data_IF_058253453109
#
_entry.id   IF_058253453109
#
_cell.length_a   1.000
_cell.length_b   1.000
_cell.length_c   1.000
_cell.angle_alpha   90.00
_cell.angle_beta   90.00
_cell.angle_gamma   90.00
#
_symmetry.space_group_name_H-M   'P 1'
#
loop_
_entity.id
_entity.type
_entity.pdbx_description
1 polymer ?
#
# COMPACT_ATOMS: atom_id res chain seq x y z
N UNK A 1 -0.75 6.03 -0.17
CA UNK A 1 -0.64 5.23 1.35
C UNK A 1 0.60 4.09 0.37
N UNK A 2 0.41 3.58 -0.72
CA UNK A 2 0.88 1.95 -0.67
C UNK A 2 1.76 1.81 -2.01
N UNK A 3 3.42 2.28 -1.21
CA UNK A 3 4.71 1.25 -1.22
C UNK A 3 5.60 1.63 -0.33
N UNK A 4 6.78 0.69 -0.44
CA UNK A 4 7.39 -0.23 -0.85
C UNK A 4 8.32 -0.96 0.80
N UNK A 5 7.54 -1.48 2.00
CA UNK A 5 8.89 -1.81 2.60
C UNK A 5 8.90 -3.09 2.39
N UNK A 6 9.76 -3.44 3.28
CA UNK A 6 10.14 -5.37 3.20
C UNK A 6 9.32 -5.70 4.77
N UNK A 7 8.72 -6.99 4.44
CA UNK A 7 8.09 -7.40 5.74
C UNK A 7 8.78 -8.95 5.75
N UNK A 8 8.03 -9.93 6.20
CA UNK A 8 7.84 -11.24 6.95
C UNK A 8 6.84 -11.58 6.00
N UNK A 9 7.52 -12.70 5.06
CA UNK A 9 6.79 -13.57 4.14
C UNK A 9 5.80 -14.81 3.70
N UNK A 10 7.61 -15.53 4.93
CA UNK A 10 7.24 -16.75 4.22
C UNK A 10 7.68 -16.71 5.81
N UNK A 11 7.33 -17.92 6.91
CA UNK A 11 8.11 -18.37 7.99
C UNK A 11 7.68 -20.03 7.88
N UNK A 12 9.39 -20.79 7.84
CA UNK A 12 9.79 -22.00 8.15
C UNK A 12 9.83 -22.00 9.41
N UNK A 13 9.03 -23.31 9.86
CA UNK A 13 8.57 -23.82 11.54
C UNK A 13 9.47 -25.20 11.24
N UNK A 14 10.81 -25.32 11.77
CA UNK A 14 11.41 -26.51 12.23
C UNK A 14 10.95 -27.26 13.50
N UNK A 15 10.69 -26.24 14.89
CA UNK A 15 10.02 -26.63 15.93
C UNK A 15 9.04 -25.74 16.46
N UNK A 16 7.83 -25.87 16.81
CA UNK A 16 7.13 -25.45 16.99
C UNK A 16 6.47 -25.87 18.31
N UNK A 17 6.93 -26.02 19.90
CA UNK A 17 6.28 -27.03 20.89
C UNK A 17 5.29 -25.44 22.06
N UNK A 18 5.52 -24.27 21.56
CA UNK A 18 4.79 -23.13 22.30
C UNK A 18 2.83 -23.68 22.62
N UNK A 19 2.35 -22.47 23.18
CA UNK A 19 0.82 -22.35 23.30
C UNK A 19 0.59 -22.02 22.00
N UNK A 20 0.82 -21.47 20.68
CA UNK A 20 0.37 -20.37 20.22
C UNK A 20 0.50 -21.30 18.72
N UNK A 21 -1.00 -21.37 17.89
CA UNK A 21 -0.81 -22.42 16.50
C UNK A 21 0.69 -21.31 15.66
N UNK A 22 1.09 -22.63 14.42
CA UNK A 22 1.61 -22.37 13.63
C UNK A 22 1.91 -20.64 12.75
N UNK A 23 0.14 -20.78 12.31
CA UNK A 23 -0.35 -19.72 12.01
C UNK A 23 -0.13 -18.75 12.37
N UNK A 24 -1.05 -18.63 13.74
CA UNK A 24 -0.82 -17.33 14.74
C UNK A 24 0.44 -16.74 14.82
N UNK A 25 1.42 -17.31 14.91
CA UNK A 25 2.63 -17.09 15.00
C UNK A 25 3.31 -16.26 14.10
N UNK A 26 3.28 -17.09 12.70
CA UNK A 26 3.39 -16.75 11.74
C UNK A 26 2.99 -15.03 10.94
N UNK A 27 1.94 -15.06 11.23
CA UNK A 27 0.88 -13.99 11.01
C UNK A 27 1.54 -13.26 12.18
N UNK A 28 1.44 -13.04 13.58
CA UNK A 28 2.29 -11.79 14.27
C UNK A 28 3.91 -11.28 13.81
N UNK A 29 4.45 -12.59 12.62
CA UNK A 29 5.38 -11.92 12.16
C UNK A 29 5.90 -11.27 11.27
N UNK A 30 4.93 -11.75 10.00
CA UNK A 30 4.33 -10.97 9.10
C UNK A 30 4.20 -9.35 9.89
N UNK A 31 3.84 -9.48 10.76
CA UNK A 31 3.19 -7.50 11.31
C UNK A 31 4.42 -6.91 11.28
N UNK A 32 5.51 -7.32 12.04
CA UNK A 32 6.71 -6.97 12.58
C UNK A 32 7.22 -5.82 11.54
N UNK A 33 7.37 -4.47 12.07
CA UNK A 33 8.30 -3.60 11.01
C UNK A 33 9.27 -3.66 10.73
N UNK A 34 10.36 -3.64 9.47
CA UNK A 34 11.65 -4.33 9.21
C UNK A 34 12.09 -2.52 8.49
N UNK A 35 13.49 -2.49 9.06
CA UNK A 35 13.82 -1.04 8.64
C UNK A 35 13.74 -1.34 6.89
N UNK A 36 13.78 -0.04 6.05
CA UNK A 36 13.21 -0.50 4.41
C UNK A 36 13.85 0.30 3.97
N UNK A 37 14.65 1.60 4.78
CA UNK A 37 15.00 2.98 4.05
C UNK A 37 15.76 2.34 2.56
N UNK A 38 15.51 2.87 1.36
CA UNK A 38 15.82 3.07 0.06
C UNK A 38 15.43 1.44 -0.07
N UNK A 39 14.48 1.15 -0.10
CA UNK A 39 14.32 -0.59 -0.61
C UNK A 39 13.55 -0.60 -2.03
N UNK A 40 13.34 0.81 -2.22
CA UNK A 40 13.09 0.92 -4.03
C UNK A 40 14.57 0.53 -4.93
N UNK A 41 15.82 1.19 -4.12
CA UNK A 41 16.86 0.50 -5.16
C UNK A 41 17.88 -0.29 -4.47
N UNK A 42 17.16 -0.42 -3.04
CA UNK A 42 18.17 -1.58 -2.17
C UNK A 42 18.24 -3.14 -2.67
N UNK A 43 16.56 -3.22 -2.94
CA UNK A 43 16.02 -4.84 -3.09
C UNK A 43 15.25 -4.62 -4.62
N UNK A 44 15.41 -5.98 -5.29
CA UNK A 44 14.71 -6.03 -6.23
C UNK A 44 13.18 -7.00 -5.52
N UNK A 45 12.15 -6.74 -6.59
CA UNK A 45 11.04 -7.77 -6.32
C UNK A 45 11.23 -8.67 -6.49
N UNK A 46 10.74 -9.97 -5.53
CA UNK A 46 11.16 -11.56 -5.99
C UNK A 46 10.69 -11.88 -7.59
N UNK A 47 9.16 -11.37 -7.44
CA UNK A 47 9.33 -11.45 -9.44
C UNK A 47 9.66 -10.93 -10.27
N UNK A 48 10.59 -9.77 -10.01
CA UNK A 48 11.02 -10.09 -11.04
C UNK A 48 12.77 -9.92 -11.12
N UNK A 49 13.00 -11.23 -10.07
CA UNK A 49 14.02 -11.46 -9.83
C UNK A 49 14.47 -12.40 -10.88
N UNK A 50 15.86 -12.73 -11.26
CA UNK A 50 16.47 -13.93 -12.12
C UNK A 50 16.70 -14.92 -11.38
N UNK A 51 16.16 -14.84 -10.48
CA UNK A 51 17.04 -15.81 -9.07
C UNK A 51 15.66 -17.46 -9.16
N UNK A 52 16.05 -18.64 -8.98
CA UNK A 52 14.97 -19.60 -9.33
C UNK A 52 13.96 -19.73 -7.93
N UNK A 53 14.20 -19.52 -7.16
CA UNK A 53 13.54 -19.10 -5.47
C UNK A 53 13.48 -17.77 -4.60
N UNK A 54 14.76 -17.55 -3.93
CA UNK A 54 15.22 -16.77 -3.55
C UNK A 54 16.48 -16.28 -3.49
N UNK A 55 17.48 -14.97 -3.53
CA UNK A 55 18.82 -14.74 -3.17
C UNK A 55 18.95 -13.53 -2.35
N UNK A 56 19.79 -13.21 -1.92
CA UNK A 56 20.94 -11.65 -1.38
C UNK A 56 19.90 -10.61 -1.79
N UNK A 57 19.54 -10.34 -3.03
CA UNK A 57 19.07 -9.02 -3.66
C UNK A 57 17.59 -9.03 -3.71
N UNK A 58 16.82 -10.11 -3.74
CA UNK A 58 15.31 -10.08 -3.60
C UNK A 58 14.76 -10.50 -2.59
N UNK A 59 15.83 -11.30 -1.05
CA UNK A 59 14.77 -11.65 -0.03
C UNK A 59 15.94 -11.19 1.23
N UNK A 60 15.47 -11.57 2.40
CA UNK A 60 16.38 -11.42 3.54
C UNK A 60 15.95 -12.34 4.17
N UNK A 61 16.79 -12.97 4.93
CA UNK A 61 16.53 -14.09 5.63
C UNK A 61 16.91 -13.80 7.52
N UNK A 62 15.89 -14.27 8.18
CA UNK A 62 16.21 -13.92 9.72
C UNK A 62 15.91 -15.10 10.48
N UNK A 63 16.62 -15.63 11.55
CA UNK A 63 16.30 -16.83 12.12
C UNK A 63 15.91 -15.98 13.29
N UNK A 64 15.14 -17.40 14.07
CA UNK A 64 14.48 -16.92 15.87
C UNK A 64 14.91 -18.47 16.31
N UNK A 65 15.87 -18.94 17.16
CA UNK A 65 16.14 -19.97 17.69
C UNK A 65 15.71 -19.39 19.49
N UNK A 66 14.92 -19.96 19.34
CA UNK A 66 14.94 -19.84 21.36
C UNK A 66 14.53 -21.11 21.74
N UNK A 67 14.62 -21.50 23.26
CA UNK A 67 14.42 -22.73 23.95
C UNK A 67 14.67 -21.93 25.11
N UNK A 68 13.36 -22.29 26.30
CA UNK A 68 13.21 -22.07 27.85
C UNK A 68 13.59 -22.77 28.45
N UNK A 69 14.46 -22.81 29.50
CA UNK A 69 15.07 -23.91 30.21
C UNK A 69 15.28 -23.70 32.00
N UNK A 70 14.45 -22.43 32.12
CA UNK A 70 14.45 -21.97 34.04
C UNK A 70 12.89 -22.63 33.99
N UNK A 71 12.77 -22.94 34.94
CA UNK A 71 11.33 -23.45 35.59
C UNK A 71 10.47 -22.26 36.52
N UNK A 72 11.38 -21.27 36.66
CA UNK A 72 10.97 -20.43 37.69
C UNK A 72 10.12 -18.93 37.47
N UNK A 73 10.02 -19.04 35.31
CA UNK A 73 9.91 -18.06 34.74
C UNK A 73 9.18 -18.05 33.69
N UNK A 74 8.70 -17.28 32.96
CA UNK A 74 7.87 -17.05 31.59
C UNK A 74 8.89 -16.23 31.03
N UNK A 75 9.43 -17.10 29.52
CA UNK A 75 10.49 -16.38 29.27
C UNK A 75 9.43 -15.34 27.60
N UNK A 76 9.85 -14.17 27.58
CA UNK A 76 9.01 -13.65 26.75
C UNK A 76 9.83 -13.69 25.53
N UNK A 77 9.31 -13.94 24.36
CA UNK A 77 9.79 -13.74 22.67
C UNK A 77 9.92 -12.81 22.37
N UNK A 78 10.55 -11.86 21.82
CA UNK A 78 10.57 -10.15 21.23
C UNK A 78 11.13 -10.25 19.40
N UNK A 79 11.11 -9.09 18.96
CA UNK A 79 11.26 -8.63 17.94
C UNK A 79 13.08 -8.23 18.03
N UNK A 80 13.17 -8.39 19.41
CA UNK A 80 14.98 -8.05 19.62
C UNK A 80 15.72 -9.73 19.25
N UNK A 81 14.97 -10.46 19.06
CA UNK A 81 15.63 -12.14 19.02
C UNK A 81 15.49 -12.71 17.94
N UNK A 82 15.26 -11.73 16.83
CA UNK A 82 15.08 -12.25 15.02
C UNK A 82 16.73 -11.85 15.21
N UNK A 83 17.68 -12.44 14.56
CA UNK A 83 18.53 -12.42 13.58
C UNK A 83 18.79 -12.78 12.17
N UNK A 84 19.36 -11.35 11.72
CA UNK A 84 19.26 -11.01 9.84
C UNK A 84 20.25 -12.40 10.04
N UNK A 85 20.37 -13.24 8.94
CA UNK A 85 21.45 -14.09 8.54
C UNK A 85 21.72 -13.74 6.77
N UNK A 86 22.63 -14.45 6.63
CA UNK A 86 23.29 -14.31 5.06
C UNK A 86 21.88 -14.99 4.41
N UNK A 87 21.36 -15.06 3.00
CA UNK A 87 20.40 -15.31 2.50
C UNK A 87 21.02 -16.51 1.40
N UNK A 88 20.74 -17.84 2.50
CA UNK A 88 21.18 -19.08 1.50
C UNK A 88 20.23 -19.13 -0.22
N UNK A 89 20.95 -19.65 -0.85
CA UNK A 89 20.31 -20.26 -1.94
C UNK A 89 19.72 -21.44 -2.14
N UNK A 90 18.93 -21.87 -2.09
CA UNK A 90 18.41 -23.15 -2.01
C UNK A 90 18.82 -23.40 -3.51
N UNK A 91 19.56 -24.59 -3.60
CA UNK A 91 20.03 -25.87 -5.09
C UNK A 91 21.08 -25.24 -5.36
N UNK A 92 21.89 -24.70 -5.23
CA UNK A 92 23.06 -24.24 -5.71
C UNK A 92 24.27 -24.22 -4.88
N UNK A 93 25.16 -24.96 -4.48
CA UNK A 93 26.15 -25.40 -3.92
C UNK A 93 27.27 -23.88 -4.14
N UNK A 94 27.27 -23.02 -2.86
CA UNK A 94 28.10 -21.94 -2.87
C UNK A 94 28.76 -21.60 -4.14
N UNK A 95 28.17 -20.70 -5.40
CA UNK A 95 28.47 -19.99 -5.99
C UNK A 95 28.45 -18.69 -5.33
N UNK A 96 29.69 -18.15 -4.92
CA UNK A 96 29.49 -16.87 -4.74
C UNK A 96 28.71 -15.91 -6.03
N UNK A 97 27.87 -15.28 -5.73
CA UNK A 97 27.55 -14.61 -7.07
C UNK A 97 28.74 -13.64 -6.96
N UNK A 98 29.07 -13.13 -7.98
CA UNK A 98 29.63 -12.23 -8.00
C UNK A 98 30.17 -10.97 -6.92
N UNK A 99 31.28 -11.48 -6.98
CA UNK A 99 32.41 -10.40 -5.61
C UNK A 99 32.15 -8.64 -5.71
N UNK A 100 31.45 -8.80 -7.17
CA UNK A 100 30.97 -7.36 -7.30
C UNK A 100 29.84 -6.84 -6.51
N UNK A 101 30.00 -6.20 -5.26
CA UNK A 101 29.08 -6.11 -4.84
C UNK A 101 27.81 -4.60 -5.48
N UNK A 102 26.87 -5.73 -6.09
CA UNK A 102 25.37 -5.11 -6.99
C UNK A 102 25.30 -3.83 -6.49
N UNK A 103 25.48 -2.59 -7.30
CA UNK A 103 24.76 -1.43 -6.99
C UNK A 103 23.42 -1.49 -5.90
N UNK A 104 22.70 -2.34 -5.87
CA UNK A 104 21.58 -2.64 -5.15
C UNK A 104 22.21 -2.91 -3.36
N UNK A 105 22.98 -3.88 -3.12
CA UNK A 105 23.77 -3.83 -1.99
C UNK A 105 24.06 -2.99 -1.35
N UNK A 106 24.46 -1.83 -2.42
CA UNK A 106 25.63 -0.87 -1.67
C UNK A 106 25.01 0.40 -1.09
N UNK A 107 23.20 0.16 -1.57
CA UNK A 107 22.46 1.15 -1.21
C UNK A 107 21.49 0.72 0.05
N UNK A 108 21.67 -0.51 0.94
CA UNK A 108 21.29 -0.79 1.86
C UNK A 108 22.04 -0.16 3.11
N UNK A 109 21.26 0.42 4.00
CA UNK A 109 21.89 0.78 5.25
C UNK A 109 22.12 -0.25 6.08
N UNK A 110 23.13 -0.10 7.32
CA UNK A 110 23.76 -1.41 7.99
C UNK A 110 22.33 -2.36 8.66
N UNK A 111 21.63 -1.18 9.09
CA UNK A 111 20.29 -1.79 9.79
C UNK A 111 19.21 -2.29 8.74
N UNK A 112 19.09 -2.07 7.53
CA UNK A 112 18.61 -3.06 6.90
C UNK A 112 17.58 -4.42 6.76
N UNK A 113 16.45 -4.04 6.79
CA UNK A 113 15.83 -5.89 6.95
C UNK A 113 16.13 -6.47 8.56
N UNK A 114 16.21 -5.36 9.60
CA UNK A 114 16.15 -5.57 11.34
C UNK A 114 15.20 -4.93 11.58
N UNK A 115 14.43 -5.96 12.45
CA UNK A 115 13.18 -5.26 13.03
C UNK A 115 13.47 -3.89 13.96
N UNK A 116 12.68 -2.95 13.67
CA UNK A 116 12.49 -1.41 13.77
C UNK A 116 12.99 -1.29 15.38
N UNK A 117 13.82 -0.58 16.00
CA UNK A 117 14.20 -0.59 17.25
C UNK A 117 15.13 -1.59 17.78
N UNK A 118 15.47 -2.86 17.19
CA UNK A 118 16.28 -3.48 17.81
C UNK A 118 17.58 -3.36 18.12
N UNK A 119 17.89 -3.57 19.71
CA UNK A 119 19.06 -3.37 20.11
C UNK A 119 19.05 -1.76 20.91
N UNK A 120 17.91 -1.33 20.21
CA UNK A 120 17.78 0.53 21.06
C UNK A 120 16.77 0.47 22.35
N UNK A 121 17.75 0.43 23.45
CA UNK A 121 16.66 1.09 24.51
C UNK A 121 15.93 2.03 24.55
N UNK A 122 15.53 3.35 23.49
CA UNK A 122 14.09 3.77 23.38
C UNK A 122 13.16 3.31 22.95
N UNK A 123 13.50 2.46 21.79
CA UNK A 123 12.03 1.46 21.34
C UNK A 123 11.99 0.10 22.10
N UNK A 124 10.57 -0.12 22.98
CA UNK A 124 10.53 -1.47 22.98
C UNK A 124 10.33 -1.84 22.00
N UNK A 125 10.67 -3.28 22.40
CA UNK A 125 10.43 -4.72 21.32
C UNK A 125 9.20 -5.03 21.16
N UNK A 126 8.58 -5.55 19.93
CA UNK A 126 7.55 -6.29 19.68
C UNK A 126 7.07 -7.38 20.38
N UNK A 127 6.66 -7.77 21.61
CA UNK A 127 6.35 -9.42 21.83
C UNK A 127 5.89 -9.82 21.41
N UNK A 128 6.39 -11.15 20.64
CA UNK A 128 5.94 -12.15 19.29
C UNK A 128 4.74 -13.29 20.37
N UNK A 129 5.59 -13.86 21.30
CA UNK A 129 5.12 -14.86 22.19
C UNK A 129 5.24 -15.14 23.26
N UNK A 130 5.25 -16.39 24.47
CA UNK A 130 5.36 -16.29 25.37
C UNK A 130 5.81 -17.89 25.86
N UNK A 131 6.99 -18.12 26.45
CA UNK A 131 7.35 -19.55 26.41
C UNK A 131 7.85 -19.73 27.77
N UNK A 132 7.36 -21.03 28.41
CA UNK A 132 7.30 -21.28 29.21
C UNK A 132 9.03 -22.73 29.41
N UNK A 133 9.65 -23.26 30.37
CA UNK A 133 9.98 -24.65 30.82
C UNK A 133 10.11 -25.57 29.27
N UNK A 134 10.77 -26.08 28.53
CA UNK A 134 10.86 -27.19 27.77
C UNK A 134 9.79 -26.90 26.65
N UNK A 135 9.45 -25.81 26.85
CA UNK A 135 9.16 -25.53 25.42
C UNK A 135 10.40 -24.55 24.10
N UNK A 136 10.16 -24.67 23.44
CA UNK A 136 11.09 -24.08 22.17
C UNK A 136 10.24 -23.79 20.53
N UNK A 137 10.71 -22.39 20.05
CA UNK A 137 10.62 -21.96 19.25
C UNK A 137 11.95 -22.06 18.06
N UNK A 138 11.98 -22.44 16.60
CA UNK A 138 13.13 -22.41 15.89
C UNK A 138 12.33 -21.86 14.44
N UNK A 139 12.48 -20.94 14.14
CA UNK A 139 11.49 -21.14 12.53
C UNK A 139 12.78 -20.10 11.54
N UNK A 140 12.53 -20.22 10.45
CA UNK A 140 13.37 -19.29 9.75
C UNK A 140 12.26 -18.68 9.06
N UNK A 141 12.38 -17.24 8.53
CA UNK A 141 11.45 -16.02 8.61
C UNK A 141 12.55 -15.70 6.91
N UNK A 142 11.03 -15.53 5.51
CA UNK A 142 11.65 -14.93 4.65
C UNK A 142 11.33 -13.51 4.38
N UNK A 143 11.85 -12.42 4.54
CA UNK A 143 11.74 -11.05 4.15
C UNK A 143 11.39 -10.64 2.61
N UNK A 144 10.54 -10.25 2.26
CA UNK A 144 10.21 -9.76 0.77
C UNK A 144 9.42 -8.62 0.86
N UNK A 145 10.33 -7.40 -0.83
CA UNK A 145 9.55 -6.73 -0.84
C UNK A 145 8.09 -6.64 -1.66
N UNK A 146 7.23 -5.73 -1.01
CA UNK A 146 6.08 -5.93 -1.23
C UNK A 146 5.09 -4.77 -1.05
N UNK A 147 4.12 -4.40 -1.38
CA UNK A 147 2.99 -3.23 -1.50
C UNK A 147 1.81 -3.57 -0.46
N UNK A 148 1.46 -2.20 0.17
CA UNK A 148 0.32 -2.39 0.73
C UNK A 148 -0.97 -2.93 0.16
N UNK A 149 -1.30 -2.80 -1.26
CA UNK A 149 -2.50 -3.09 -2.06
C UNK A 149 -1.86 -4.69 -1.70
N UNK A 150 -1.21 -5.62 -1.97
CA UNK A 150 -0.92 -6.82 -1.79
C UNK A 150 -1.47 -7.36 0.13
N UNK A 151 -1.10 -6.85 0.98
CA UNK A 151 -1.13 -7.31 2.02
C UNK A 151 -0.89 -5.77 2.90
N UNK A 152 -1.80 -5.39 4.08
CA UNK A 152 -1.67 -4.48 4.94
C UNK A 152 -0.44 -4.51 5.75
N UNK A 153 0.55 -5.68 5.58
CA UNK A 153 1.50 -5.51 6.50
C UNK A 153 2.78 -4.87 5.22
N UNK A 154 2.55 -4.40 4.45
CA UNK A 154 3.50 -3.76 3.40
C UNK A 154 3.10 -2.07 3.50
N UNK A 155 2.38 -1.61 4.89
CA UNK A 155 1.83 -0.32 4.63
C UNK A 155 2.95 0.46 5.31
N UNK A 156 3.96 1.00 5.22
CA UNK A 156 4.96 2.02 5.89
C UNK A 156 3.91 2.88 6.62
N UNK A 157 2.86 3.00 6.52
CA UNK A 157 1.86 4.29 7.16
C UNK A 157 0.50 3.84 8.14
N UNK A 158 0.85 4.17 9.52
CA UNK A 158 0.12 4.03 10.02
C UNK A 158 -1.52 4.93 9.85
N UNK A 159 -1.13 6.04 10.21
CA UNK A 159 -2.11 7.26 9.73
C UNK A 159 -2.19 8.49 8.78
N UNK A 160 -2.58 8.71 8.26
CA UNK A 160 -3.08 10.28 7.54
C UNK A 160 -3.98 11.10 8.00
N UNK A 161 -3.70 12.29 9.00
CA UNK A 161 -4.34 13.04 9.20
C UNK A 161 -4.46 14.09 7.86
N UNK A 162 -6.11 14.06 7.29
CA UNK A 162 -6.47 15.33 6.44
C UNK A 162 -7.38 16.05 6.56
N UNK A 163 -7.53 17.30 6.35
CA UNK A 163 -7.98 18.06 6.09
C UNK A 163 -8.28 19.15 5.67
N UNK A 164 -9.04 19.87 4.97
CA UNK A 164 -9.26 21.11 4.27
C UNK A 164 -10.46 21.58 4.57
N UNK A 165 -10.65 23.37 4.58
CA UNK A 165 -11.77 23.93 4.59
C UNK A 165 -12.57 24.02 6.19
N UNK A 166 -11.43 24.50 7.32
CA UNK A 166 -11.74 24.03 8.56
C UNK A 166 -13.26 25.46 8.83
N UNK A 167 -13.07 26.30 8.29
CA UNK A 167 -14.58 26.88 8.61
C UNK A 167 -15.66 26.22 7.86
N UNK A 168 -15.61 25.35 6.68
CA UNK A 168 -16.59 25.04 5.83
C UNK A 168 -16.98 26.47 4.73
N UNK A 169 -16.13 27.09 4.48
CA UNK A 169 -16.52 28.21 3.82
C UNK A 169 -16.98 27.45 2.51
N UNK A 170 -16.51 26.51 1.96
CA UNK A 170 -16.89 25.86 0.90
C UNK A 170 -18.47 25.24 0.76
N UNK A 171 -18.97 25.22 2.25
CA UNK A 171 -19.99 24.26 2.62
C UNK A 171 -20.31 22.74 1.91
N UNK A 172 -18.76 22.13 1.55
CA UNK A 172 -18.83 20.97 1.62
C UNK A 172 -19.66 19.83 2.34
N UNK A 173 -19.98 20.55 3.58
CA UNK A 173 -20.46 19.62 4.39
C UNK A 173 -21.34 20.30 5.53
N UNK A 174 -23.00 19.82 5.82
CA UNK A 174 -23.88 20.35 6.38
C UNK A 174 -23.97 19.47 7.53
N UNK A 175 -23.20 20.62 8.48
CA UNK A 175 -23.25 20.41 9.67
C UNK A 175 -24.63 19.58 10.84
N UNK A 176 -24.78 18.61 11.68
CA UNK A 176 -25.93 17.71 12.12
C UNK A 176 -25.86 19.29 13.09
N UNK A 177 -27.02 19.99 14.09
CA UNK A 177 -27.00 20.33 15.13
C UNK A 177 -28.52 20.04 15.69
N UNK A 178 -28.59 20.20 17.02
CA UNK A 178 -29.98 20.52 17.20
C UNK A 178 -30.18 21.77 17.83
N UNK A 179 -29.03 22.47 18.50
CA UNK A 179 -29.42 23.90 18.74
C UNK A 179 -28.64 25.36 17.97
N UNK A 180 -27.36 25.00 17.56
CA UNK A 180 -26.75 25.87 17.07
C UNK A 180 -24.98 25.06 16.91
N UNK A 181 -24.94 25.13 15.30
CA UNK A 181 -24.20 24.42 14.86
C UNK A 181 -22.66 24.88 15.12
N UNK A 182 -22.39 26.31 15.42
CA UNK A 182 -21.00 26.72 15.93
C UNK A 182 -20.96 26.66 17.75
N UNK A 183 -21.76 25.96 18.05
CA UNK A 183 -21.45 25.83 19.56
C UNK A 183 -21.40 24.37 19.69
N UNK A 184 -21.74 23.75 18.63
CA UNK A 184 -21.69 21.95 18.81
C UNK A 184 -20.75 21.37 18.19
N UNK A 185 -20.15 22.18 16.91
CA UNK A 185 -18.70 21.61 16.68
C UNK A 185 -17.64 22.56 16.86
N UNK A 186 -16.57 21.96 17.61
CA UNK A 186 -15.82 22.50 17.47
C UNK A 186 -14.82 22.51 16.34
N UNK A 187 -14.24 23.68 16.32
CA UNK A 187 -13.29 23.86 15.56
C UNK A 187 -11.76 23.54 15.47
N UNK A 188 -11.07 22.96 14.21
CA UNK A 188 -9.68 22.29 14.49
C UNK A 188 -8.55 23.24 14.82
N UNK A 189 -8.00 22.60 15.02
CA UNK A 189 -6.18 23.43 15.17
C UNK A 189 -5.87 24.34 14.08
N UNK A 190 -6.31 23.77 13.06
CA UNK A 190 -5.89 24.45 11.81
C UNK A 190 -6.76 25.83 10.94
N UNK A 191 -8.07 25.57 12.06
CA UNK A 191 -8.91 26.63 11.46
C UNK A 191 -8.31 27.83 12.23
N UNK A 192 -7.24 28.04 12.84
CA UNK A 192 -6.32 29.48 13.56
C UNK A 192 -5.72 29.76 12.33
N UNK A 193 -5.20 29.07 11.10
CA UNK A 193 -4.48 29.31 10.20
C UNK A 193 -5.42 29.79 9.06
N UNK A 194 -6.70 30.77 8.98
CA UNK A 194 -7.62 30.69 8.08
C UNK A 194 -8.55 31.38 8.63
N UNK A 195 -8.38 33.10 8.12
CA UNK A 195 -10.01 33.63 8.41
C UNK A 195 -11.52 33.18 8.37
N UNK A 196 -12.31 33.33 9.85
CA UNK A 196 -13.37 32.45 9.42
C UNK A 196 -14.37 33.13 8.48
N UNK A 197 -15.46 32.16 8.18
CA UNK A 197 -16.51 32.80 7.05
C UNK A 197 -17.04 34.15 7.76
N UNK A 198 -17.22 34.71 6.76
CA UNK A 198 -17.99 35.99 7.03
C UNK A 198 -19.40 35.88 6.65
N UNK A 199 -20.31 36.21 7.75
CA UNK A 199 -21.58 36.23 7.32
C UNK A 199 -22.18 37.43 5.81
N UNK A 200 -21.70 38.00 6.08
CA UNK A 200 -21.59 40.14 5.46
C UNK A 200 -21.93 39.16 3.81
N UNK A 201 -20.76 38.60 3.62
CA UNK A 201 -20.61 38.19 2.40
C UNK A 201 -21.55 37.06 1.50
N UNK A 202 -21.99 37.25 0.38
CA UNK A 202 -22.37 36.13 -0.43
C UNK A 202 -21.53 34.42 -0.47
N UNK A 203 -22.24 33.65 -0.77
CA UNK A 203 -21.34 32.54 -0.62
C UNK A 203 -21.00 32.17 -1.98
N UNK A 204 -19.78 32.10 -2.27
CA UNK A 204 -18.58 32.08 -3.48
C UNK A 204 -18.79 30.70 -4.07
N UNK A 205 -19.71 30.30 -5.11
CA UNK A 205 -20.19 28.93 -5.85
C UNK A 205 -18.41 28.84 -6.62
N UNK A 206 -17.94 30.08 -6.97
CA UNK A 206 -16.38 29.36 -7.84
C UNK A 206 -15.01 29.10 -6.87
N UNK A 207 -15.28 29.02 -5.56
CA UNK A 207 -14.28 28.85 -4.68
C UNK A 207 -14.43 27.29 -4.66
N UNK A 208 -12.85 27.06 -4.77
CA UNK A 208 -12.05 26.01 -4.79
C UNK A 208 -11.43 25.39 -3.77
N UNK A 209 -11.32 23.67 -3.14
CA UNK A 209 -10.27 23.73 -1.92
C UNK A 209 -8.51 23.53 -2.60
N UNK A 210 -7.89 24.70 -2.12
CA UNK A 210 -6.66 24.74 -2.42
C UNK A 210 -5.69 24.93 -1.71
N UNK A 211 -6.07 24.39 -0.03
CA UNK A 211 -4.86 24.64 1.62
C UNK A 211 -5.59 23.61 1.73
N UNK A 212 -4.87 21.92 1.73
CA UNK A 212 -4.81 20.52 2.64
C UNK A 212 -3.82 20.74 3.61
N UNK A 213 -4.15 20.47 5.25
CA UNK A 213 -3.84 20.41 5.97
C UNK A 213 -3.53 18.60 6.46
N UNK A 214 -2.36 17.77 5.88
CA UNK A 214 -2.03 16.69 5.96
C UNK A 214 -0.57 16.44 6.83
N UNK A 215 -1.20 15.59 7.92
CA UNK A 215 -0.14 14.69 9.09
C UNK A 215 -0.07 13.57 8.65
N UNK A 216 1.50 13.33 8.59
CA UNK A 216 1.90 11.43 8.23
C UNK A 216 2.26 10.97 9.09
N UNK A 217 1.84 9.85 10.01
CA UNK A 217 2.52 9.35 10.61
C UNK A 217 2.68 8.01 9.85
N UNK A 218 4.11 7.54 10.55
CA UNK A 218 4.62 5.89 9.85
C UNK A 218 5.27 5.20 11.21
N UNK A 219 5.31 3.21 10.50
CA UNK A 219 5.19 2.78 11.68
C UNK A 219 6.89 2.52 11.69
N UNK A 220 7.51 3.60 11.73
CA UNK A 220 8.85 3.25 11.36
C UNK A 220 9.98 2.40 10.53
N UNK A 221 9.06 2.05 9.39
CA UNK A 221 9.81 1.41 8.59
C UNK A 221 10.45 2.18 7.31
N UNK A 222 9.58 3.39 7.04
CA UNK A 222 10.12 4.34 6.33
C UNK A 222 10.08 5.57 6.82
N UNK A 223 11.36 6.72 7.01
CA UNK A 223 10.81 7.94 7.72
C UNK A 223 9.66 8.50 6.70
N UNK A 224 8.75 9.29 7.63
CA UNK A 224 7.94 10.32 7.18
C UNK A 224 7.56 10.85 5.79
N UNK A 225 8.93 11.85 5.81
CA UNK A 225 9.46 13.09 4.59
C UNK A 225 9.54 11.45 3.58
N UNK A 226 10.77 10.68 3.65
CA UNK A 226 10.47 9.38 2.85
C UNK A 226 9.25 8.98 2.28
N UNK A 227 8.56 8.80 2.98
CA UNK A 227 6.83 8.04 2.84
C UNK A 227 6.18 8.85 1.55
N UNK A 228 6.15 10.35 1.95
CA UNK A 228 5.72 11.48 0.98
C UNK A 228 6.26 11.59 -0.24
N UNK A 229 7.27 11.77 -0.14
CA UNK A 229 8.39 12.07 -1.21
C UNK A 229 8.43 10.78 -2.27
N UNK A 230 8.36 9.63 -1.75
CA UNK A 230 8.22 8.18 -2.82
C UNK A 230 6.58 8.48 -3.12
N UNK A 231 6.09 8.71 -2.29
CA UNK A 231 4.49 8.66 -2.54
C UNK A 231 4.12 9.66 -3.96
N UNK A 232 4.90 10.75 -3.74
CA UNK A 232 4.81 12.02 -4.92
C UNK A 232 5.52 11.11 -6.41
N UNK A 233 6.92 10.50 -5.93
CA UNK A 233 7.59 9.91 -7.00
C UNK A 233 6.90 8.91 -7.97
N UNK A 234 5.74 7.94 -7.22
CA UNK A 234 5.11 7.02 -7.59
C UNK A 234 3.96 7.92 -8.37
N UNK A 235 3.30 8.34 -7.69
CA UNK A 235 2.16 9.07 -8.27
C UNK A 235 2.92 9.90 -9.48
N UNK A 236 3.72 10.25 -9.97
CA UNK A 236 4.14 10.78 -11.77
C UNK A 236 4.62 9.41 -12.15
N UNK A 237 5.28 8.41 -12.04
CA UNK A 237 5.29 7.42 -12.29
C UNK A 237 4.30 6.62 -13.08
N UNK A 238 3.45 6.34 -12.19
CA UNK A 238 1.76 6.25 -12.74
C UNK A 238 1.45 6.87 -13.82
N UNK A 239 1.42 8.18 -13.92
CA UNK A 239 1.03 9.04 -14.58
C UNK A 239 1.88 9.20 -15.82
N UNK A 240 3.18 8.65 -16.23
CA UNK A 240 4.00 8.79 -16.92
C UNK A 240 3.42 7.53 -17.32
N UNK A 241 3.53 6.63 -16.93
CA UNK A 241 3.11 4.87 -17.66
C UNK A 241 2.13 5.23 -18.16
N UNK A 242 0.68 5.64 -17.52
CA UNK A 242 -0.57 6.06 -18.62
C UNK A 242 -0.22 6.64 -19.81
N UNK A 243 0.22 8.10 -19.51
CA UNK A 243 0.76 8.87 -20.66
C UNK A 243 1.47 7.79 -22.16
N UNK A 244 2.43 7.24 -21.93
CA UNK A 244 3.26 6.03 -22.70
C UNK A 244 2.44 5.05 -23.20
N UNK A 245 1.13 4.51 -22.18
CA UNK A 245 0.55 3.42 -22.81
C UNK A 245 -0.79 4.15 -23.60
N UNK A 246 -0.85 5.53 -24.11
CA UNK A 246 -1.73 6.24 -24.65
C UNK A 246 -1.54 6.65 -26.23
N UNK A 247 0.34 6.89 -25.78
CA UNK A 247 1.08 7.18 -27.05
C UNK A 247 1.01 5.78 -27.64
N UNK A 248 0.08 5.66 -28.96
CA UNK A 248 0.34 4.34 -29.84
C UNK A 248 1.24 4.19 -30.39
N UNK A 249 1.62 2.21 -30.96
CA UNK A 249 3.04 2.42 -30.87
C UNK A 249 3.38 2.52 -32.26
N UNK A 250 4.57 3.41 -31.86
CA UNK A 250 5.61 4.39 -33.02
C UNK A 250 5.14 3.13 -34.31
N UNK A 251 4.85 3.44 -35.59
CA UNK A 251 4.44 2.68 -36.26
C UNK A 251 5.91 2.15 -36.72
N UNK A 252 5.78 0.35 -37.15
CA UNK A 252 6.95 -0.37 -36.99
C UNK A 252 7.12 -0.18 -37.91
N UNK A 253 8.47 0.54 -37.92
CA UNK A 253 9.51 0.37 -38.86
C UNK A 253 9.83 -1.09 -39.08
N UNK A 254 9.78 -1.44 -40.24
CA UNK A 254 9.93 -3.02 -40.80
C UNK A 254 11.34 -2.75 -40.97
N UNK A 255 12.54 -3.23 -39.62
CA UNK A 255 13.69 -3.23 -39.87
C UNK A 255 14.19 -4.63 -40.59
N UNK A 256 13.57 -4.88 -41.44
CA UNK A 256 13.68 -6.03 -42.18
C UNK A 256 13.56 -5.82 -43.56
N UNK A 257 14.05 -4.90 -44.05
CA UNK A 257 14.22 -4.49 -45.95
C UNK A 257 15.69 -3.57 -46.05
N UNK A 258 16.55 -4.41 -45.51
CA UNK A 258 17.53 -4.34 -46.39
C UNK A 258 19.29 -4.86 -45.84
N UNK A 259 18.64 -6.44 -46.28
CA UNK A 259 20.15 -7.23 -45.74
C UNK A 259 20.27 -7.96 -47.47
N UNK A 260 20.82 -7.20 -48.53
CA UNK A 260 21.06 -7.37 -49.54
C UNK A 260 22.36 -6.48 -50.21
N UNK A 261 23.19 -6.06 -49.47
CA UNK A 261 24.42 -5.45 -50.29
C UNK A 261 26.03 -5.52 -49.53
N UNK A 262 26.77 -6.47 -50.07
CA UNK A 262 27.76 -6.70 -50.35
C UNK A 262 29.01 -6.99 -49.08
N UNK A 263 29.00 -8.45 -48.68
CA UNK A 263 30.40 -8.64 -48.30
C UNK A 263 31.81 -7.91 -48.70
N UNK A 264 32.73 -7.36 -48.26
CA UNK A 264 33.70 -7.04 -48.10
C UNK A 264 34.60 -6.22 -47.38
N UNK A 265 35.39 -7.00 -45.97
CA UNK A 265 36.36 -6.25 -45.59
C UNK A 265 37.55 -6.58 -46.25
N UNK A 266 38.68 -5.84 -45.44
CA UNK A 266 39.04 -5.06 -44.72
C UNK A 266 39.93 -3.50 -44.79
N UNK A 267 40.14 -2.79 -43.46
CA UNK A 267 41.12 -2.02 -43.13
C UNK A 267 41.34 -0.83 -43.67
N UNK A 268 42.26 0.35 -42.79
CA UNK A 268 43.48 1.40 -42.52
C UNK A 268 42.58 2.81 -43.19
N UNK A 269 42.52 3.90 -42.91
CA UNK A 269 43.43 4.73 -42.17
C UNK A 269 42.77 6.11 -43.13
N UNK A 270 43.26 7.33 -42.38
CA UNK A 270 43.15 8.75 -42.42
C UNK A 270 42.04 9.15 -42.55
N UNK A 271 41.61 10.60 -41.92
CA UNK A 271 40.67 11.76 -41.83
C UNK A 271 41.38 12.56 -42.55
N UNK A 272 40.70 13.61 -43.35
CA UNK A 272 40.91 14.95 -42.55
C UNK A 272 39.59 15.40 -43.05
N UNK A 273 39.24 16.28 -41.73
CA UNK A 273 39.36 17.73 -41.69
C UNK A 273 37.70 18.35 -42.84
N UNK A 274 37.11 19.37 -42.23
CA UNK A 274 36.40 20.70 -42.33
C UNK A 274 35.72 21.37 -43.65
N UNK A 275 34.50 21.88 -42.85
CA UNK A 275 34.09 23.21 -43.04
C UNK A 275 33.12 23.01 -44.15
N UNK A 276 32.04 23.80 -44.69
CA UNK A 276 31.52 24.66 -43.84
C UNK A 276 30.35 25.12 -44.41
N UNK A 277 28.92 25.49 -43.80
CA UNK A 277 27.80 26.48 -44.07
C UNK A 277 27.61 26.25 -44.90
N UNK A 278 26.03 26.71 -45.38
CA UNK A 278 25.61 27.39 -46.74
C UNK A 278 23.89 27.33 -46.54
N UNK A 279 22.96 27.64 -46.26
CA UNK A 279 22.04 27.89 -46.66
C UNK A 279 21.86 29.39 -47.98
N UNK A 280 20.63 29.24 -48.58
CA UNK A 280 19.61 29.17 -48.36
C UNK A 280 18.30 28.60 -49.37
N UNK A 281 17.05 28.60 -49.61
CA UNK A 281 15.88 29.51 -49.87
C UNK A 281 14.89 28.35 -50.58
N UNK A 282 13.65 29.18 -50.64
CA UNK A 282 12.56 28.55 -50.67
C UNK A 282 12.05 27.12 -51.72
N UNK A 283 10.71 26.47 -51.55
CA UNK A 283 9.62 27.61 -51.39
C UNK A 283 8.55 26.61 -51.75
N UNK A 284 7.63 26.20 -51.43
CA UNK A 284 6.40 26.10 -52.20
C UNK A 284 6.20 25.64 -53.57
N UNK A 285 5.04 24.18 -53.39
CA UNK A 285 4.41 24.18 -54.74
C UNK A 285 3.93 22.62 -54.81
N UNK A 286 2.53 22.52 -54.88
CA UNK A 286 1.40 21.24 -54.80
C UNK A 286 1.59 20.48 -56.29
N UNK A 287 1.42 19.52 -55.95
CA UNK A 287 0.01 18.55 -56.85
C UNK A 287 -0.53 18.82 -58.09
N UNK A 288 -1.21 18.63 -59.17
CA UNK A 288 -1.41 17.43 -59.34
C UNK A 288 -1.18 16.71 -61.23
N UNK A 289 -1.50 15.20 -60.71
CA UNK A 289 -1.96 15.02 -62.04
C UNK A 289 -2.10 13.31 -61.87
N UNK A 290 -3.14 12.64 -62.41
CA UNK A 290 -3.71 11.54 -62.23
C UNK A 290 -3.18 10.56 -63.94
N UNK A 291 -3.16 9.78 -64.01
CA UNK A 291 -3.33 8.08 -65.26
C UNK A 291 -2.43 7.61 -65.19
N UNK A 292 -2.67 6.39 -65.35
CA UNK A 292 -3.78 5.63 -65.70
C UNK A 292 -3.50 4.07 -66.35
N UNK A 293 -4.69 2.96 -65.61
CA UNK A 293 -4.51 2.11 -66.84
C UNK A 293 -3.85 1.21 -66.84
N UNK A 294 -4.06 -0.34 -66.45
CA UNK A 294 -3.10 -1.37 -66.53
C UNK A 294 -3.61 -2.88 -66.23
N UNK A 295 -4.88 -3.26 -67.03
CA UNK A 295 -5.73 -4.59 -66.30
C UNK A 295 -4.63 -5.89 -66.66
N UNK A 296 -5.51 -7.09 -66.47
CA UNK A 296 -4.69 -8.44 -66.46
C UNK A 296 -4.13 -8.93 -65.15
N UNK A 297 -4.48 -9.37 -65.01
CA UNK A 297 -5.30 -10.79 -64.84
C UNK A 297 -4.82 -12.20 -65.16
N UNK A 298 -5.56 -13.06 -64.23
CA UNK A 298 -5.20 -14.87 -64.66
C UNK A 298 -4.86 -15.81 -63.51
N UNK A 299 -5.66 -16.08 -62.97
CA UNK A 299 -5.46 -17.83 -62.07
C UNK A 299 -4.67 -18.01 -61.27
N UNK A 300 -4.80 -18.15 -60.53
CA UNK A 300 -5.20 -19.82 -59.26
C UNK A 300 -3.78 -20.40 -59.26
N UNK A 301 -3.63 -20.74 -57.93
CA UNK A 301 -3.36 -22.44 -57.65
C UNK A 301 -3.48 -22.35 -55.95
N UNK A 302 -4.41 -23.56 -55.50
CA UNK A 302 -4.98 -23.62 -54.17
C UNK A 302 -3.87 -24.81 -53.96
N UNK A 303 -3.22 -24.76 -53.05
CA UNK A 303 -2.90 -25.99 -51.90
C UNK A 303 -1.73 -25.46 -50.85
N UNK A 304 -2.07 -25.92 -49.74
CA UNK A 304 -2.96 -26.81 -49.08
C UNK A 304 -1.81 -26.83 -47.60
N UNK A 305 -2.47 -27.01 -46.29
CA UNK A 305 -2.45 -27.28 -45.12
C UNK A 305 -1.40 -26.21 -44.17
N UNK A 306 -0.88 -26.28 -42.77
CA UNK A 306 -2.30 -26.56 -41.81
C UNK A 306 -1.75 -25.49 -40.86
N UNK A 307 -2.39 -25.04 -39.83
CA UNK A 307 -3.07 -25.76 -38.33
C UNK A 307 -2.59 -25.25 -37.28
N UNK A 308 -3.29 -24.39 -36.64
CA UNK A 308 -2.80 -23.85 -34.89
C UNK A 308 -2.95 -22.51 -35.14
N UNK A 309 -3.87 -21.31 -34.38
CA UNK A 309 -4.81 -21.13 -33.26
C UNK A 309 -4.04 -20.43 -32.07
N UNK A 310 -4.46 -19.33 -32.47
CA UNK A 310 -4.75 -18.35 -31.47
C UNK A 310 -5.15 -17.07 -31.35
N UNK A 311 -6.39 -17.19 -30.84
CA UNK A 311 -7.32 -16.62 -30.64
C UNK A 311 -7.12 -15.80 -29.15
N UNK A 312 -6.93 -14.28 -29.82
CA UNK A 312 -6.95 -13.03 -29.03
C UNK A 312 -8.22 -12.38 -28.17
N UNK A 313 -8.64 -12.82 -27.28
CA UNK A 313 -9.57 -11.72 -26.43
C UNK A 313 -8.96 -10.74 -25.38
N UNK A 314 -9.37 -9.68 -26.22
CA UNK A 314 -10.19 -8.13 -25.38
C UNK A 314 -10.70 -8.79 -24.72
N UNK A 315 -10.86 -8.10 -23.76
CA UNK A 315 -12.26 -7.35 -22.88
C UNK A 315 -12.18 -6.50 -21.39
N UNK A 316 -12.38 -5.50 -21.61
CA UNK A 316 -12.81 -4.79 -20.59
C UNK A 316 -13.95 -4.69 -20.41
N UNK A 317 -15.21 -4.59 -19.11
CA UNK A 317 -16.09 -4.81 -18.93
C UNK A 317 -16.78 -4.26 -18.06
N UNK A 318 -16.77 -2.94 -16.75
CA UNK A 318 -17.71 -2.91 -15.66
C UNK A 318 -18.60 -4.03 -15.22
N UNK A 319 -19.13 -4.57 -14.41
CA UNK A 319 -20.23 -4.99 -14.07
C UNK A 319 -21.74 -3.39 -13.40
N UNK A 320 -22.38 -3.66 -13.85
CA UNK A 320 -24.04 -2.73 -13.91
C UNK A 320 -24.54 -3.40 -12.64
N UNK A 321 -25.41 -2.62 -12.00
CA UNK A 321 -26.38 -2.96 -10.88
C UNK A 321 -27.44 -4.01 -11.77
N UNK A 322 -27.68 -5.20 -10.51
CA UNK A 322 -28.48 -6.02 -10.48
C UNK A 322 -28.92 -6.61 -9.67
N UNK A 323 -30.59 -6.09 -8.78
CA UNK A 323 -31.36 -6.41 -7.80
C UNK A 323 -32.06 -8.24 -7.63
N UNK A 324 -31.49 -8.94 -6.56
CA UNK A 324 -32.63 -9.41 -6.54
C UNK A 324 -32.45 -11.07 -6.01
N UNK A 325 -32.02 -11.30 -4.63
CA UNK A 325 -32.85 -12.46 -4.39
C UNK A 325 -31.65 -13.19 -2.97
N UNK A 326 -32.69 -13.37 -1.89
CA UNK A 326 -32.06 -13.81 -0.25
C UNK A 326 -31.75 -15.52 -0.16
N UNK A 327 -30.91 -15.30 0.65
CA UNK A 327 -31.54 -16.62 1.70
C UNK A 327 -30.55 -16.06 2.59
N UNK A 328 -31.56 -15.75 3.97
CA UNK A 328 -31.18 -16.76 5.44
C UNK A 328 -30.27 -16.97 6.10
N UNK A 329 -29.72 -16.61 6.99
CA UNK A 329 -28.24 -16.96 8.03
C UNK A 329 -27.81 -16.46 9.56
N UNK A 330 -29.00 -16.83 10.36
CA UNK A 330 -29.26 -16.57 11.52
C UNK A 330 -27.95 -16.72 12.21
N UNK A 331 -27.25 -15.23 13.13
CA UNK A 331 -26.02 -15.13 14.37
C UNK A 331 -26.83 -14.08 15.13
N UNK A 332 -27.14 -14.81 16.40
CA UNK A 332 -26.24 -15.60 17.47
C UNK A 332 -25.61 -14.53 18.36
N UNK A 333 -27.22 -14.93 20.21
CA UNK A 333 -26.55 -13.87 21.01
C UNK A 333 -25.32 -13.24 21.87
N UNK A 334 -25.11 -11.98 22.16
CA UNK A 334 -24.02 -11.92 23.06
C UNK A 334 -24.24 -12.71 24.31
N UNK A 335 -23.54 -13.03 24.85
CA UNK A 335 -23.95 -13.38 26.88
C UNK A 335 -23.08 -11.93 27.40
N UNK A 336 -24.50 -12.14 28.61
CA UNK A 336 -24.33 -10.88 29.52
C UNK A 336 -22.95 -11.33 30.61
N UNK A 337 -22.82 -9.88 31.02
CA UNK A 337 -21.79 -10.29 31.80
C UNK A 337 -22.04 -10.18 33.69
N UNK A 338 -22.08 -11.23 34.07
CA UNK A 338 -21.85 -12.04 35.37
C UNK A 338 -20.96 -11.03 36.34
N UNK A 339 -21.53 -10.92 37.69
CA UNK A 339 -20.96 -10.02 38.78
C UNK A 339 -20.83 -11.25 39.49
N UNK A 340 -19.37 -11.10 39.90
CA UNK A 340 -19.03 -11.84 41.37
C UNK A 340 -18.00 -10.34 42.38
N UNK A 341 -19.06 -10.62 43.56
CA UNK A 341 -18.69 -9.68 44.49
C UNK A 341 -17.92 -10.14 45.37
N UNK A 342 -17.16 -8.96 46.15
CA UNK A 342 -15.93 -9.73 47.02
C UNK A 342 -15.54 -8.62 48.15
N UNK A 343 -16.15 -8.57 49.50
CA UNK A 343 -15.48 -8.38 50.70
C UNK A 343 -15.57 -6.98 51.06
N UNK A 344 -16.40 -6.63 52.17
CA UNK A 344 -16.02 -5.24 53.12
C UNK A 344 -14.93 -6.44 53.79
N UNK A 345 -14.52 -4.93 55.19
CA UNK A 345 -14.94 -5.02 56.17
C UNK A 345 -14.83 -3.66 56.74
N UNK A 346 -15.62 -3.24 57.74
CA UNK A 346 -15.72 -2.31 58.89
C UNK A 346 -14.81 -0.72 58.65
N UNK A 347 -15.61 0.41 58.80
CA UNK A 347 -14.82 1.49 59.42
C UNK A 347 -15.94 2.40 59.75
N UNK A 348 -16.13 2.67 61.01
CA UNK A 348 -17.45 3.32 61.24
C UNK A 348 -17.26 5.19 61.79
N UNK A 349 -18.43 5.59 61.88
CA UNK A 349 -18.30 7.28 62.11
C UNK A 349 -18.41 8.04 61.49
N UNK A 350 -18.98 9.16 60.90
CA UNK A 350 -20.45 9.22 61.85
C UNK A 350 -21.15 11.00 61.40
N UNK A 351 -22.17 11.45 61.35
CA UNK A 351 -23.29 12.67 61.30
C UNK A 351 -22.99 12.75 59.68
N UNK A 352 -24.68 13.40 58.80
CA UNK A 352 -25.79 13.97 60.01
C UNK A 352 -26.88 14.23 58.75
N UNK A 353 -28.18 14.66 59.22
CA UNK A 353 -29.19 15.41 58.64
C UNK A 353 -29.64 14.35 57.08
N UNK A 354 -30.98 14.22 57.11
CA UNK A 354 -32.17 15.14 57.01
C UNK A 354 -32.56 15.47 55.74
N UNK A 355 -33.24 14.43 55.03
CA UNK A 355 -35.08 14.43 54.84
C UNK A 355 -35.35 13.78 53.91
N UNK A 356 -36.55 12.67 54.69
CA UNK A 356 -37.37 11.61 53.63
C UNK A 356 -38.04 12.78 52.81
N UNK A 357 -38.87 11.77 51.79
CA UNK A 357 -39.53 11.96 50.69
C UNK A 357 -40.02 10.47 49.93
N UNK A 358 -40.95 9.69 50.42
CA UNK A 358 -40.86 8.48 49.83
C UNK A 358 -41.83 8.72 48.23
N UNK A 359 -41.69 7.38 47.58
CA UNK A 359 -42.75 6.99 46.40
C UNK A 359 -43.90 7.59 45.77
N UNK A 360 -43.91 7.39 44.46
CA UNK A 360 -45.17 7.68 43.03
C UNK A 360 -44.68 7.18 42.02
N UNK A 361 -45.00 6.34 41.23
CA UNK A 361 -44.95 6.09 40.12
C UNK A 361 -45.88 6.63 38.94
N UNK A 362 -46.04 7.06 37.97
CA UNK A 362 -47.04 6.34 37.18
C UNK A 362 -46.44 5.50 35.67
N UNK A 363 -46.70 4.81 35.41
CA UNK A 363 -47.75 4.61 34.67
C UNK A 363 -47.25 4.29 33.25
N UNK A 364 -47.21 3.52 32.77
CA UNK A 364 -46.92 3.00 31.10
C UNK A 364 -48.04 3.27 30.18
N UNK A 365 -47.76 3.65 29.19
CA UNK A 365 -48.72 3.87 28.15
C UNK A 365 -48.73 5.23 27.34
N UNK A 366 -47.85 5.16 25.97
CA UNK A 366 -47.98 5.69 25.02
C UNK A 366 -47.23 5.18 23.91
N UNK A 367 -47.53 4.69 22.62
CA UNK A 367 -46.89 4.52 21.68
C UNK A 367 -46.02 5.51 21.00
N UNK A 368 -44.77 5.13 20.52
CA UNK A 368 -44.04 6.16 19.32
C UNK A 368 -44.63 5.94 18.35
N UNK A 369 -45.07 7.18 18.25
CA UNK A 369 -45.88 7.38 16.39
C UNK A 369 -44.78 8.51 16.24
N UNK A 370 -43.65 7.76 14.96
CA UNK A 370 -43.24 8.17 14.30
C UNK A 370 -43.94 9.98 13.16
N UNK A 371 -43.03 10.97 13.80
CA UNK A 371 -43.27 12.30 13.09
C UNK A 371 -43.55 12.05 11.24
N UNK A 372 -44.62 12.20 10.81
CA UNK A 372 -45.01 12.23 9.22
C UNK A 372 -43.84 13.51 9.12
N UNK A 373 -43.66 13.13 7.40
CA UNK A 373 -42.86 13.83 6.37
C UNK A 373 -43.91 14.85 6.03
N UNK A 374 -43.38 15.64 6.66
CA UNK A 374 -44.26 17.29 5.49
C UNK A 374 -43.36 17.67 4.24
N UNK A 375 -44.10 17.38 3.66
CA UNK A 375 -43.41 17.79 1.77
C UNK A 375 -43.89 19.28 1.88
N UNK A 376 -43.17 20.07 1.88
CA UNK A 376 -43.01 21.14 0.95
C UNK A 376 -41.56 21.36 0.57
N UNK A 377 -40.84 21.37 -0.71
CA UNK A 377 -42.07 21.82 -1.84
C UNK A 377 -42.03 22.73 -2.45
N UNK A 378 -40.81 23.27 -3.03
CA UNK A 378 -40.38 24.34 -3.91
C UNK A 378 -38.95 23.97 -4.80
N UNK A 379 -39.59 23.62 -6.23
CA UNK A 379 -38.10 24.26 -6.70
C UNK A 379 -38.13 24.90 -7.59
N UNK A 380 -36.86 25.66 -7.26
CA UNK A 380 -36.19 26.75 -8.76
C UNK A 380 -34.85 26.40 -8.59
#
# INVERSE_FOLDING_TARGET
MARVPVAIDMVEIETNTTVLPDEFIAHRLGMIPLVSTNCDEAMRYTRDCTCEVRCTYCAIELMLNVSCHDGGHTMDITSDMLEVVPTSRPGFGGFDVDADGSEELAKRVESFGHPIGQGDPSTPPILICKIRKGQELRIRCIAKKGIAKEHSKWSPCAAVGFEYDPHNKLRHTSYWFEYDARSEWPLSENAKDEEPARDDLPFDYNAKPEKFYMDVETDGSLGAQEVVMKGLAELQTKLANLVLGLKGDPPETDGFQNGAAALGGPANGAEPAAAAWGAPGGGGGWSPARGGAGAGGGATSTWGAGAGGGSTSTWGASPSRGAGGGATGTWGNSPAAASGGWGAPAGGSGSGGGTAGGWGSPAAGAGWGSPSQTQNGWNV
#
